data_IF_313097099157
#
_entry.id   IF_313097099157
#
_cell.length_a   1.000
_cell.length_b   1.000
_cell.length_c   1.000
_cell.angle_alpha   90.00
_cell.angle_beta   90.00
_cell.angle_gamma   90.00
#
_symmetry.space_group_name_H-M   'P 1'
#
loop_
_entity.id
_entity.type
_entity.pdbx_description
1 polymer ?
#
# COMPACT_ATOMS: atom_id res chain seq x y z
N UNK A 1 -0.48 7.98 0.11
CA UNK A 1 -0.28 7.31 -1.11
C UNK A 1 1.35 6.75 -1.69
N UNK A 2 1.93 8.14 -1.85
CA UNK A 2 3.51 8.10 -2.55
C UNK A 2 4.35 7.69 -2.03
N UNK A 3 3.95 7.80 -0.17
CA UNK A 3 5.06 7.00 0.50
C UNK A 3 5.20 5.40 0.85
N UNK A 4 3.97 5.24 0.37
CA UNK A 4 3.22 3.77 0.38
C UNK A 4 4.26 3.22 -0.80
N UNK A 5 3.92 4.33 -1.94
CA UNK A 5 4.39 3.38 -3.38
C UNK A 5 6.34 3.51 -3.28
N UNK A 6 6.30 4.57 -2.59
CA UNK A 6 7.98 4.21 -2.86
C UNK A 6 9.01 3.46 -1.74
N UNK A 7 8.01 3.08 -0.16
CA UNK A 7 8.41 1.89 0.34
C UNK A 7 8.10 0.35 -0.26
N UNK A 8 6.94 0.69 -0.57
CA UNK A 8 6.51 -1.02 -1.36
C UNK A 8 7.40 -0.91 -2.66
N UNK A 9 7.40 -0.03 -3.32
CA UNK A 9 8.71 -0.68 -4.76
C UNK A 9 9.29 0.30 -4.99
N UNK A 10 9.81 1.31 -4.55
CA UNK A 10 10.53 2.29 -4.77
C UNK A 10 10.16 3.13 -6.16
N UNK A 11 9.03 2.74 -6.70
CA UNK A 11 8.12 3.28 -7.62
C UNK A 11 8.92 2.64 -8.97
N UNK A 12 9.21 1.54 -8.71
CA UNK A 12 9.46 -0.27 -10.16
C UNK A 12 7.92 -0.63 -10.08
N UNK A 13 6.93 0.28 -11.23
CA UNK A 13 5.99 -0.34 -11.66
C UNK A 13 6.13 -1.90 -11.99
N UNK A 14 7.10 -2.72 -12.42
CA UNK A 14 7.42 -4.10 -12.13
C UNK A 14 7.74 -5.19 -11.48
N UNK A 15 7.89 -4.35 -10.17
CA UNK A 15 8.19 -4.73 -8.71
C UNK A 15 7.38 -6.47 -8.29
N UNK A 16 8.31 -7.01 -8.03
CA UNK A 16 7.62 -8.51 -7.88
C UNK A 16 8.55 -8.96 -6.69
N UNK A 17 7.85 -9.14 -5.45
CA UNK A 17 8.32 -9.88 -4.26
C UNK A 17 8.68 -10.84 -4.29
N UNK A 18 9.32 -11.29 -3.60
CA UNK A 18 9.33 -12.89 -2.86
C UNK A 18 8.18 -13.48 -2.90
N UNK A 19 7.14 -13.10 -1.88
CA UNK A 19 5.70 -13.62 -1.88
C UNK A 19 4.76 -13.44 -2.68
N UNK A 20 5.28 -12.90 -3.89
CA UNK A 20 4.28 -12.39 -5.22
C UNK A 20 3.50 -11.57 -5.49
N UNK A 21 3.57 -10.19 -4.07
CA UNK A 21 2.82 -8.86 -4.46
C UNK A 21 3.37 -8.08 -5.66
N UNK A 22 2.64 -7.73 -6.38
CA UNK A 22 2.85 -7.08 -7.65
C UNK A 22 2.89 -5.43 -7.53
N UNK A 23 4.05 -4.76 -8.42
CA UNK A 23 3.82 -3.45 -8.95
C UNK A 23 4.09 -2.61 -8.06
N UNK A 24 3.45 -0.92 -8.45
CA UNK A 24 3.91 0.12 -7.53
C UNK A 24 3.59 -0.20 -5.88
N UNK A 25 2.35 -0.41 -6.07
CA UNK A 25 1.83 -0.66 -4.83
C UNK A 25 2.00 -2.56 -3.94
N UNK A 26 2.40 -2.94 -4.61
CA UNK A 26 2.76 -4.36 -3.71
C UNK A 26 1.29 -5.15 -3.42
N UNK A 27 0.81 -5.11 -4.64
CA UNK A 27 -0.70 -5.45 -4.62
C UNK A 27 -0.68 -7.76 -4.75
N UNK A 28 -0.99 -8.20 -3.79
CA UNK A 28 -1.00 -9.52 -3.41
C UNK A 28 -2.27 -9.78 -4.53
N UNK A 29 -1.93 -11.11 -5.63
CA UNK A 29 -3.27 -11.69 -6.54
C UNK A 29 -3.91 -12.10 -6.18
N UNK A 30 -4.31 -12.37 -5.05
CA UNK A 30 -5.84 -12.92 -4.25
C UNK A 30 -6.65 -11.93 -4.43
N UNK A 31 -5.92 -10.09 -4.20
CA UNK A 31 -7.27 -9.86 -4.60
C UNK A 31 -7.87 -9.52 -5.50
N UNK A 32 -7.39 -9.82 -6.50
CA UNK A 32 -8.10 -10.10 -7.63
C UNK A 32 -9.74 -10.86 -7.55
N UNK A 33 -9.52 -11.87 -6.93
CA UNK A 33 -11.07 -12.65 -6.66
C UNK A 33 -11.81 -11.44 -6.15
N UNK A 34 -11.35 -10.81 -4.75
CA UNK A 34 -11.82 -10.13 -3.98
C UNK A 34 -12.70 -8.74 -4.02
N UNK A 35 -12.01 -8.27 -5.36
CA UNK A 35 -12.54 -6.78 -5.26
C UNK A 35 -12.48 -6.34 -7.01
N UNK A 36 -12.10 -7.41 -8.04
CA UNK A 36 -11.79 -7.70 -8.99
C UNK A 36 -12.19 -8.63 -10.39
N UNK A 37 -11.26 -8.72 -11.24
CA UNK A 37 -11.29 -9.55 -12.22
C UNK A 37 -9.92 -10.78 -12.28
N UNK A 38 -10.37 -11.99 -13.10
CA UNK A 38 -8.84 -13.13 -12.77
C UNK A 38 -7.75 -12.45 -13.59
N UNK A 39 -8.44 -11.52 -14.49
CA UNK A 39 -7.51 -11.07 -15.91
C UNK A 39 -7.17 -10.18 -15.94
N UNK A 40 -7.14 -9.06 -14.64
CA UNK A 40 -6.73 -7.95 -14.25
C UNK A 40 -5.25 -7.89 -14.47
N UNK A 41 -4.18 -6.95 -14.69
CA UNK A 41 -3.25 -7.14 -14.89
C UNK A 41 -2.40 -6.03 -13.81
N UNK A 42 -2.08 -6.45 -12.50
CA UNK A 42 -1.71 -5.68 -11.78
C UNK A 42 0.27 -4.89 -11.86
N UNK A 43 0.41 -5.70 -12.77
CA UNK A 43 1.54 -5.14 -13.26
C UNK A 43 1.41 -3.09 -13.94
N UNK A 44 0.13 -3.39 -14.41
CA UNK A 44 -0.52 -2.15 -15.15
C UNK A 44 -0.31 -0.99 -14.30
N UNK A 45 0.03 -0.08 -14.16
CA UNK A 45 0.17 1.25 -13.18
C UNK A 45 -1.22 1.44 -13.04
N UNK A 46 -2.57 2.00 -13.39
CA UNK A 46 -3.18 2.21 -13.01
C UNK A 46 -4.57 1.50 -12.63
N UNK A 47 -4.54 -0.03 -13.29
CA UNK A 47 -4.92 -1.50 -12.34
C UNK A 47 -4.29 -1.06 -10.95
N UNK A 48 -3.01 -1.31 -11.02
CA UNK A 48 -2.38 -1.30 -9.59
C UNK A 48 -2.76 -0.40 -8.38
N UNK A 49 -2.74 0.59 -9.26
CA UNK A 49 -3.13 2.04 -7.65
C UNK A 49 -4.69 1.69 -7.56
N UNK A 50 -5.51 1.60 -8.71
CA UNK A 50 -6.87 1.08 -8.34
C UNK A 50 -7.22 0.37 -7.39
N UNK A 51 -6.01 -0.78 -7.48
CA UNK A 51 -6.14 -2.02 -6.38
C UNK A 51 -5.92 -1.34 -5.20
N UNK A 52 -4.71 -0.99 -5.00
CA UNK A 52 -4.02 -0.45 -4.05
C UNK A 52 -4.45 0.91 -3.18
N UNK A 53 -5.42 1.63 -3.83
CA UNK A 53 -6.13 2.45 -3.24
C UNK A 53 -7.43 1.96 -2.33
N UNK A 54 -8.28 0.95 -3.43
CA UNK A 54 -9.14 0.04 -2.88
C UNK A 54 -8.98 -0.66 -1.42
N UNK A 55 -7.43 -1.73 -1.47
CA UNK A 55 -7.49 -2.27 -0.44
C UNK A 55 -6.60 -1.53 0.59
N UNK A 56 -6.31 -0.25 0.57
CA UNK A 56 -5.88 1.03 1.77
C UNK A 56 -7.20 1.02 2.32
N UNK A 57 -8.29 1.43 1.70
CA UNK A 57 -9.75 2.34 1.89
C UNK A 57 -10.44 0.96 3.20
N UNK A 58 -10.09 0.11 2.23
CA UNK A 58 -10.68 -0.92 3.14
C UNK A 58 -10.12 -1.57 4.39
N UNK A 59 -8.77 -0.76 4.60
CA UNK A 59 -8.26 -1.32 6.05
C UNK A 59 -8.09 0.17 6.98
N UNK A 60 -8.27 1.18 6.41
CA UNK A 60 -8.66 2.67 6.94
C UNK A 60 -10.18 2.62 7.64
N UNK A 61 -11.13 2.24 6.91
CA UNK A 61 -12.22 1.95 7.21
C UNK A 61 -12.28 1.34 8.35
N UNK A 62 -11.90 -0.17 8.54
CA UNK A 62 -11.46 -0.88 9.58
C UNK A 62 -11.27 -0.11 10.67
N UNK A 63 -9.91 -0.10 10.36
CA UNK A 63 -9.11 0.44 11.36
C UNK A 63 -8.90 2.32 11.90
N UNK A 64 -10.72 2.36 11.94
CA UNK A 64 -10.74 3.99 11.86
C UNK A 64 -9.94 4.45 13.27
N UNK A 65 -9.64 5.45 12.69
CA UNK A 65 -8.55 6.37 13.84
C UNK A 65 -7.12 5.91 14.37
N UNK A 66 -6.66 4.90 13.48
CA UNK A 66 -5.56 4.13 13.79
C UNK A 66 -4.76 3.97 12.47
N UNK A 67 -4.20 5.05 11.77
CA UNK A 67 -3.88 4.75 11.06
C UNK A 67 -2.40 3.99 10.93
N UNK A 68 -1.69 3.81 11.74
CA UNK A 68 -0.63 2.87 11.59
C UNK A 68 -1.05 1.56 11.62
N UNK A 69 -2.30 1.22 12.10
CA UNK A 69 -2.58 -0.34 12.52
C UNK A 69 -3.02 -0.60 10.52
N UNK A 70 -3.72 0.53 10.24
CA UNK A 70 -4.02 0.09 8.77
C UNK A 70 -3.35 -0.21 7.78
N UNK A 71 -1.93 0.68 8.20
CA UNK A 71 -0.81 0.47 7.21
C UNK A 71 -0.27 -0.36 7.39
N UNK A 72 -0.35 -1.47 8.31
CA UNK A 72 0.36 -2.43 9.01
C UNK A 72 -0.49 -3.60 8.61
N UNK A 73 -1.97 -3.38 9.10
CA UNK A 73 -2.84 -4.52 8.16
C UNK A 73 -2.64 -4.54 6.64
N UNK A 74 -2.27 -3.69 6.00
CA UNK A 74 -2.26 -2.94 4.73
C UNK A 74 -1.09 -4.01 3.93
N UNK A 75 0.11 -4.23 5.14
CA UNK A 75 1.53 -4.54 4.45
C UNK A 75 1.30 -6.02 4.85
N UNK A 76 0.37 -6.71 5.81
CA UNK A 76 0.70 -7.75 6.33
C UNK A 76 1.16 -8.24 7.53
N UNK A 77 1.36 -7.07 8.18
CA UNK A 77 2.68 -6.94 9.07
C UNK A 77 1.82 -6.45 10.18
N UNK A 78 0.26 -6.98 10.56
CA UNK A 78 -0.23 -6.51 11.48
C UNK A 78 0.01 -6.76 12.77
N UNK A 79 0.32 -5.80 14.30
CA UNK A 79 0.98 -5.89 15.51
C UNK A 79 2.10 -5.34 15.30
N UNK A 80 2.66 -5.38 14.06
CA UNK A 80 4.79 -4.62 13.99
C UNK A 80 3.87 -3.32 13.72
N UNK A 81 5.39 -2.28 14.63
CA UNK A 81 5.06 -0.86 13.90
C UNK A 81 6.00 -0.66 12.53
N UNK A 82 6.81 -1.99 12.20
CA UNK A 82 7.98 -1.58 11.70
C UNK A 82 7.54 -0.85 10.22
N UNK A 83 6.52 -1.52 9.49
CA UNK A 83 6.15 -0.94 8.46
C UNK A 83 5.71 0.58 8.06
N UNK A 84 4.56 0.98 9.34
CA UNK A 84 3.90 2.26 9.47
C UNK A 84 5.07 2.85 9.85
N UNK A 85 6.04 2.55 10.70
CA UNK A 85 7.23 3.53 10.71
C UNK A 85 8.38 4.00 9.37
N UNK A 86 8.24 2.72 8.72
CA UNK A 86 8.65 3.08 7.67
C UNK A 86 8.41 4.36 6.36
N UNK A 87 6.78 3.68 6.38
CA UNK A 87 5.97 5.13 5.51
C UNK A 87 5.80 6.39 6.17
N UNK A 88 6.08 6.54 7.23
CA UNK A 88 6.24 7.59 8.12
C UNK A 88 7.16 8.41 8.01
N UNK A 89 8.34 7.99 8.28
CA UNK A 89 9.52 7.98 8.12
C UNK A 89 9.98 9.05 6.64
N UNK A 90 8.94 8.19 5.69
CA UNK A 90 9.34 8.51 3.90
C UNK A 90 8.29 9.81 3.90
N UNK A 91 6.85 9.84 4.32
CA UNK A 91 6.53 10.77 4.45
C UNK A 91 6.72 11.97 5.27
N UNK A 92 7.48 12.32 6.10
CA UNK A 92 8.03 13.22 6.74
C UNK A 92 9.21 13.71 6.14
N UNK A 93 9.50 13.03 5.17
CA UNK A 93 11.45 13.63 4.60
C UNK A 93 10.92 14.03 3.41
N UNK A 94 10.23 13.86 2.48
CA UNK A 94 9.58 13.99 0.78
C UNK A 94 8.35 13.89 0.73
N UNK A 95 7.27 13.72 1.32
CA UNK A 95 5.82 13.84 0.99
C UNK A 95 4.81 14.92 1.72
N UNK A 96 5.70 14.86 3.17
CA UNK A 96 4.97 15.90 4.09
C UNK A 96 4.83 17.56 3.00
N UNK A 97 3.41 17.96 3.34
CA UNK A 97 2.73 19.23 2.40
C UNK A 97 1.54 19.40 3.15
N UNK A 98 1.66 20.69 4.15
CA UNK A 98 1.29 21.49 4.73
C UNK A 98 1.05 20.74 6.19
N UNK A 99 -0.27 21.17 6.69
CA UNK A 99 -0.45 21.14 8.26
C UNK A 99 -0.94 19.87 8.66
N UNK A 100 -0.98 18.95 7.78
CA UNK A 100 -1.04 17.47 8.55
C UNK A 100 -0.11 16.70 9.12
N UNK A 101 -0.60 16.76 10.64
CA UNK A 101 0.65 16.07 11.32
C UNK A 101 -0.11 14.45 12.16
N UNK A 102 1.22 13.46 11.29
CA UNK A 102 1.11 12.43 11.56
C UNK A 102 1.80 11.75 12.53
#
# INVERSE_FOLDING_TARGET
MLSIIEVESGFDRYAVSRAGAQGLMQVMPFWKEEIGRPDDNLIHPDTNLRYGCHILRYYLDREVQHLSRALAAYNGSSGSSRYPDKVRAVWHARWRNGPLDW
#
